data_IF_009827879333
#
_entry.id   IF_009827879333
#
_cell.length_a   1.000
_cell.length_b   1.000
_cell.length_c   1.000
_cell.angle_alpha   90.00
_cell.angle_beta   90.00
_cell.angle_gamma   90.00
#
_symmetry.space_group_name_H-M   'P 1'
#
loop_
_entity.id
_entity.type
_entity.pdbx_description
1 polymer ?
#
# COMPACT_ATOMS: atom_id res chain seq x y z
N UNK A 1 2.61 -2.75 14.75
CA UNK A 1 1.77 -1.37 15.08
C UNK A 1 1.70 -0.24 14.29
N UNK A 2 0.46 0.02 14.08
CA UNK A 2 -0.02 1.34 13.04
C UNK A 2 -1.25 2.70 14.34
N UNK A 3 -0.61 3.58 14.48
CA UNK A 3 -1.35 4.04 15.51
C UNK A 3 -1.64 6.03 14.82
N UNK A 4 -2.96 6.21 14.86
CA UNK A 4 -3.51 7.49 14.23
C UNK A 4 -4.16 7.91 15.65
N UNK A 5 -3.80 9.38 16.05
CA UNK A 5 -3.82 9.97 17.22
C UNK A 5 -4.64 11.60 17.00
N UNK A 6 -5.48 11.82 17.19
CA UNK A 6 -6.55 13.04 17.11
C UNK A 6 -6.18 13.22 15.38
N UNK A 7 -5.95 12.53 13.97
CA UNK A 7 -5.38 12.92 13.08
C UNK A 7 -6.70 13.83 12.19
N UNK A 8 -6.18 14.87 11.86
CA UNK A 8 -7.18 15.74 11.61
C UNK A 8 -6.57 16.20 9.85
N UNK A 9 -7.30 15.97 8.87
CA UNK A 9 -6.96 16.44 7.47
C UNK A 9 -8.04 17.27 6.81
N UNK A 10 -7.49 18.64 6.10
CA UNK A 10 -8.49 19.38 5.89
C UNK A 10 -7.73 19.72 4.28
N UNK A 11 -9.37 19.42 3.12
CA UNK A 11 -8.78 20.09 2.13
C UNK A 11 -9.85 21.41 1.59
N UNK A 12 -9.07 22.16 1.22
CA UNK A 12 -10.03 23.49 0.71
C UNK A 12 -11.41 23.71 1.97
N UNK A 13 -11.39 23.98 2.88
CA UNK A 13 -11.90 23.68 3.94
C UNK A 13 -12.44 22.78 4.49
N UNK A 14 -12.64 21.80 3.46
CA UNK A 14 -13.65 20.07 4.37
C UNK A 14 -12.64 19.69 4.95
N UNK A 15 -12.93 19.17 6.19
CA UNK A 15 -12.86 18.21 7.11
C UNK A 15 -12.91 16.43 6.68
N UNK A 16 -11.72 15.85 5.63
CA UNK A 16 -11.63 14.86 5.28
C UNK A 16 -11.42 13.71 6.61
N UNK A 17 -10.66 14.23 7.69
CA UNK A 17 -10.37 13.35 8.91
C UNK A 17 -10.42 14.54 10.28
N UNK A 18 -11.51 14.25 11.04
CA UNK A 18 -11.55 15.28 12.31
C UNK A 18 -11.48 14.39 13.47
N UNK A 19 -10.13 14.82 13.81
CA UNK A 19 -9.85 14.04 15.11
C UNK A 19 -9.84 12.79 15.27
N UNK A 20 -9.40 12.16 14.22
CA UNK A 20 -9.47 10.34 14.06
C UNK A 20 -8.18 9.43 14.93
N UNK A 21 -9.00 9.22 15.95
CA UNK A 21 -7.93 7.58 16.68
C UNK A 21 -7.86 6.24 16.67
N UNK A 22 -7.26 5.83 15.87
CA UNK A 22 -7.05 4.62 15.56
C UNK A 22 -6.10 3.74 16.14
N UNK A 23 -6.01 2.31 16.39
CA UNK A 23 -4.87 1.31 16.96
C UNK A 23 -5.09 -0.03 15.94
N UNK A 24 -3.98 -0.22 15.22
CA UNK A 24 -3.81 -1.17 14.20
C UNK A 24 -2.64 -2.03 14.78
N UNK A 25 -3.46 -3.04 15.67
CA UNK A 25 -2.38 -4.36 16.30
C UNK A 25 -0.96 -4.65 15.40
N UNK A 26 0.12 -5.20 15.99
CA UNK A 26 1.04 -5.90 15.35
C UNK A 26 0.66 -7.22 15.21
N UNK A 27 0.45 -7.88 13.68
CA UNK A 27 0.58 -8.99 13.26
C UNK A 27 -1.79 -9.03 13.46
N UNK A 28 -2.13 -8.32 13.36
CA UNK A 28 -3.71 -8.28 13.00
C UNK A 28 -4.18 -8.27 11.24
N UNK A 29 -5.04 -8.38 11.36
CA UNK A 29 -6.12 -7.94 10.14
C UNK A 29 -6.93 -6.74 10.58
N UNK A 30 -7.10 -5.82 9.83
CA UNK A 30 -7.96 -5.01 10.47
C UNK A 30 -8.69 -3.84 8.77
N UNK A 31 -10.07 -3.99 9.19
CA UNK A 31 -11.35 -4.49 8.15
C UNK A 31 -11.12 -2.53 8.07
N UNK A 32 -11.01 -1.72 7.36
CA UNK A 32 -11.65 -0.30 7.35
C UNK A 32 -13.07 -0.18 6.40
N UNK A 33 -14.32 -0.08 7.00
CA UNK A 33 -15.41 0.25 6.28
C UNK A 33 -16.01 1.37 6.52
N UNK A 34 -16.85 1.60 5.79
CA UNK A 34 -17.88 3.29 5.63
C UNK A 34 -18.17 2.96 3.91
N UNK A 35 -19.17 4.65 4.27
CA UNK A 35 -19.63 5.15 2.85
C UNK A 35 -18.32 5.39 2.21
N UNK A 36 -19.35 5.96 0.89
CA UNK A 36 -17.98 6.67 -0.18
C UNK A 36 -17.85 8.26 0.32
N UNK A 37 -16.69 8.75 0.50
CA UNK A 37 -16.25 10.22 1.16
C UNK A 37 -15.95 9.99 2.82
N UNK A 38 -16.16 8.54 3.52
CA UNK A 38 -15.69 8.63 4.43
C UNK A 38 -14.06 9.39 4.91
N UNK A 39 -13.11 9.31 4.02
CA UNK A 39 -12.06 9.75 4.74
C UNK A 39 -11.31 7.90 4.41
N UNK A 40 -11.81 7.02 4.00
CA UNK A 40 -10.75 5.99 4.19
C UNK A 40 -9.55 5.87 3.65
N UNK A 41 -9.66 6.51 2.24
CA UNK A 41 -8.70 6.59 0.80
C UNK A 41 -7.70 7.99 1.52
N UNK A 42 -7.97 8.90 2.43
CA UNK A 42 -7.32 9.91 2.84
C UNK A 42 -6.75 8.91 3.82
N UNK A 43 -7.00 8.84 5.09
CA UNK A 43 -6.24 7.86 5.92
C UNK A 43 -5.27 6.45 5.14
N UNK A 44 -5.81 5.77 4.49
CA UNK A 44 -4.84 4.52 4.11
C UNK A 44 -3.15 6.04 3.16
N UNK A 45 -3.83 7.44 2.87
CA UNK A 45 -2.54 7.87 1.92
C UNK A 45 -1.93 8.29 3.30
N UNK A 46 -2.28 8.83 4.65
CA UNK A 46 -1.82 9.40 5.64
C UNK A 46 -0.64 7.78 6.31
N UNK A 47 -1.17 6.51 6.07
CA UNK A 47 -0.73 5.19 6.63
C UNK A 47 0.52 5.08 5.47
N UNK A 48 0.22 5.27 4.53
CA UNK A 48 1.21 5.15 3.16
C UNK A 48 2.71 6.65 3.66
N UNK A 49 2.05 7.49 4.08
CA UNK A 49 3.23 8.45 4.33
C UNK A 49 3.07 9.30 2.96
N UNK A 50 2.00 9.54 2.35
CA UNK A 50 1.97 10.42 1.16
C UNK A 50 1.50 11.97 1.57
N UNK A 51 0.15 11.68 2.20
CA UNK A 51 -0.20 13.19 2.87
C UNK A 51 0.28 13.32 4.19
N UNK A 52 0.73 14.74 4.02
CA UNK A 52 0.82 15.51 5.74
C UNK A 52 -0.07 15.43 6.30
N UNK A 53 -0.77 15.16 7.49
CA UNK A 53 -1.67 15.77 8.35
C UNK A 53 -1.57 17.08 8.96
N UNK A 54 -2.68 17.83 9.16
CA UNK A 54 -2.74 18.79 9.63
C UNK A 54 -2.48 19.15 11.00
N UNK A 55 -3.05 18.46 11.70
CA UNK A 55 -2.94 17.96 13.35
C UNK A 55 -2.91 16.85 13.21
N UNK A 56 -2.56 16.19 14.69
CA UNK A 56 -2.41 14.88 15.37
C UNK A 56 -0.93 13.88 14.46
N UNK A 57 -1.23 12.53 14.77
CA UNK A 57 0.16 12.00 13.95
C UNK A 57 -0.57 10.81 13.76
N UNK A 58 0.62 10.27 12.62
CA UNK A 58 0.75 8.70 12.06
C UNK A 58 1.94 8.14 12.48
N UNK A 59 1.74 6.80 13.04
CA UNK A 59 3.45 6.60 13.71
C UNK A 59 3.20 5.18 13.07
N UNK A 60 4.59 4.33 12.90
CA UNK A 60 4.36 3.08 12.75
C UNK A 60 5.63 2.57 13.51
N UNK A 61 5.09 1.81 14.40
CA UNK A 61 5.89 1.22 16.18
C UNK A 61 6.70 2.40 16.35
N UNK A 62 5.68 3.85 17.10
CA UNK A 62 6.10 4.94 17.66
C UNK A 62 6.77 5.89 16.79
N UNK A 63 7.23 5.28 15.43
CA UNK A 63 7.42 6.20 14.57
C UNK A 63 7.01 7.43 13.47
N UNK A 64 7.07 8.31 13.43
CA UNK A 64 6.29 9.18 12.54
C UNK A 64 6.84 8.54 11.23
N UNK A 65 4.99 8.40 10.30
CA UNK A 65 5.77 8.01 8.88
C UNK A 65 5.99 9.35 7.85
N UNK A 66 5.28 10.22 8.40
CA UNK A 66 5.35 11.62 6.91
C UNK A 66 6.76 11.55 7.15
N UNK A 67 7.56 11.69 5.64
CA UNK A 67 9.11 12.03 5.45
C UNK A 67 10.06 11.68 6.57
N UNK A 68 9.80 10.10 6.45
CA UNK A 68 10.50 9.16 7.23
C UNK A 68 10.96 7.78 6.06
N UNK A 69 11.72 7.89 5.25
CA UNK A 69 12.16 6.80 4.58
C UNK A 69 12.29 5.45 4.89
N UNK A 70 12.72 5.54 6.68
CA UNK A 70 12.74 4.41 7.56
C UNK A 70 11.57 3.44 7.22
N UNK A 71 10.70 4.24 7.68
CA UNK A 71 9.35 3.73 8.29
C UNK A 71 8.58 3.81 7.01
N UNK A 72 8.59 4.06 6.22
CA UNK A 72 8.06 4.25 4.48
C UNK A 72 8.52 2.32 3.71
N UNK A 73 9.52 2.61 4.16
CA UNK A 73 10.64 1.20 3.94
C UNK A 73 9.58 -0.07 4.29
N UNK A 74 9.30 0.09 5.22
CA UNK A 74 7.98 -1.23 6.14
C UNK A 74 6.70 -1.08 5.58
N UNK A 75 6.25 -0.45 4.81
CA UNK A 75 4.98 -0.25 4.35
C UNK A 75 4.90 -0.63 2.91
N UNK A 76 4.24 -1.63 2.56
CA UNK A 76 3.20 -1.78 0.91
C UNK A 76 2.32 -1.03 1.05
N UNK A 77 1.89 -0.74 -0.32
CA UNK A 77 0.51 -0.53 -0.35
C UNK A 77 0.58 -0.72 -1.87
N UNK A 78 -0.70 -1.33 -2.12
CA UNK A 78 -1.86 -1.87 -3.51
C UNK A 78 -2.59 -1.07 -3.48
N UNK A 79 -2.50 -0.17 -4.62
CA UNK A 79 -3.70 0.92 -4.86
C UNK A 79 -4.64 0.31 -5.31
N UNK A 80 -5.71 0.90 -5.46
CA UNK A 80 -7.02 0.82 -6.67
C UNK A 80 -6.73 0.11 -8.08
N UNK A 81 -6.05 1.70 -8.64
CA UNK A 81 -5.36 1.54 -10.02
C UNK A 81 -3.88 0.94 -9.79
N UNK A 82 -3.51 -0.14 -10.32
CA UNK A 82 -2.12 -0.17 -10.30
C UNK A 82 -1.67 0.40 -11.45
N UNK A 83 -0.17 1.09 -11.15
CA UNK A 83 0.86 1.13 -11.63
C UNK A 83 1.30 0.21 -12.32
N UNK A 84 1.84 -0.27 -13.24
CA UNK A 84 2.79 -1.11 -14.29
C UNK A 84 2.82 -0.13 -15.78
N UNK A 85 4.18 -1.15 -16.67
CA UNK A 85 4.69 -0.32 -17.71
C UNK A 85 3.67 -1.17 -18.73
N UNK A 86 3.28 -0.68 -19.46
CA UNK A 86 2.42 -0.76 -20.54
C UNK A 86 2.62 -1.99 -21.25
N UNK A 87 3.34 -2.84 -21.23
CA UNK A 87 3.92 -3.88 -22.03
C UNK A 87 4.84 -4.84 -21.18
N UNK A 88 4.85 -4.42 -19.81
CA UNK A 88 6.05 -5.20 -18.69
C UNK A 88 4.67 -6.49 -18.51
N UNK A 89 5.51 -7.29 -18.16
CA UNK A 89 4.84 -8.79 -17.78
C UNK A 89 5.45 -8.52 -15.88
N UNK A 90 4.85 -9.59 -15.34
CA UNK A 90 5.09 -9.61 -13.51
C UNK A 90 6.70 -10.08 -13.79
N UNK A 91 7.31 -10.91 -14.18
CA UNK A 91 8.56 -10.82 -14.52
C UNK A 91 9.19 -9.76 -14.52
N UNK A 92 9.31 -8.92 -15.33
CA UNK A 92 9.74 -7.85 -15.71
C UNK A 92 9.36 -6.52 -14.64
N UNK A 93 8.31 -6.42 -13.92
CA UNK A 93 7.99 -6.24 -12.94
C UNK A 93 8.35 -6.19 -12.21
N UNK A 94 9.03 -7.79 -11.88
CA UNK A 94 9.86 -8.49 -10.17
C UNK A 94 11.48 -7.92 -10.48
N UNK A 95 11.94 -7.66 -11.73
CA UNK A 95 13.53 -7.41 -12.09
C UNK A 95 13.40 -5.89 -12.24
N UNK A 96 12.17 -5.00 -11.78
CA UNK A 96 12.11 -3.46 -11.60
C UNK A 96 12.60 -3.36 -10.29
N UNK A 97 11.11 -3.89 -9.67
CA UNK A 97 11.30 -4.04 -7.92
C UNK A 97 12.50 -3.90 -7.15
N UNK A 98 13.50 -5.35 -8.00
CA UNK A 98 14.36 -5.69 -7.10
C UNK A 98 15.44 -4.54 -7.07
N UNK A 99 15.64 -4.19 -8.30
CA UNK A 99 16.68 -3.07 -8.47
C UNK A 99 16.87 -1.99 -7.50
N UNK A 100 15.31 -1.69 -7.68
CA UNK A 100 14.71 -0.25 -6.62
C UNK A 100 14.53 -0.87 -5.20
N UNK A 101 14.04 -2.08 -4.32
CA UNK A 101 13.86 -2.42 -2.92
C UNK A 101 15.23 -3.29 -2.91
N UNK A 102 16.44 -2.92 -2.01
CA UNK A 102 17.58 -3.93 -1.49
C UNK A 102 16.87 -5.07 -1.03
N UNK A 103 15.82 -4.76 -0.41
CA UNK A 103 15.38 -6.24 0.28
C UNK A 103 14.04 -6.66 -0.35
N UNK A 104 14.16 -6.65 -1.28
CA UNK A 104 13.68 -7.98 -2.30
C UNK A 104 13.77 -9.04 -2.25
N UNK A 105 12.91 -9.93 -1.38
CA UNK A 105 12.93 -11.15 -1.56
C UNK A 105 12.97 -12.11 -2.56
N UNK A 106 13.85 -12.31 -3.38
CA UNK A 106 13.58 -12.71 -4.73
C UNK A 106 12.88 -14.86 -4.75
N UNK A 107 13.54 -15.43 -3.21
CA UNK A 107 13.12 -16.53 -3.08
C UNK A 107 11.67 -16.74 -3.09
N UNK A 108 11.76 -15.54 -1.98
CA UNK A 108 9.74 -15.65 -1.13
C UNK A 108 8.98 -15.40 -2.85
N UNK A 109 9.06 -14.75 -3.58
CA UNK A 109 8.72 -14.35 -5.06
C UNK A 109 8.85 -15.66 -5.59
N UNK A 110 9.47 -16.47 -5.97
CA UNK A 110 9.67 -17.72 -6.24
C UNK A 110 8.33 -19.12 -5.69
N UNK A 111 8.59 -18.78 -4.51
CA UNK A 111 8.22 -19.68 -3.19
C UNK A 111 6.53 -19.44 -3.60
N UNK A 112 6.35 -17.93 -3.89
CA UNK A 112 4.79 -17.72 -4.20
C UNK A 112 4.15 -18.08 -5.62
N UNK A 113 4.83 -18.47 -6.60
CA UNK A 113 4.21 -19.01 -7.81
C UNK A 113 3.59 -19.64 -8.21
N UNK A 114 3.34 -20.52 -7.17
CA UNK A 114 2.34 -21.91 -6.66
C UNK A 114 0.72 -21.57 -6.43
N UNK A 115 0.83 -20.35 -5.73
CA UNK A 115 -0.36 -19.72 -4.85
C UNK A 115 -0.93 -18.60 -6.15
N UNK A 116 0.23 -17.96 -7.16
CA UNK A 116 -0.20 -16.86 -7.93
C UNK A 116 -0.60 -18.03 -9.44
N UNK A 117 -0.71 -19.13 -9.15
CA UNK A 117 -0.66 -20.02 -10.55
C UNK A 117 -1.33 -19.70 -11.87
N UNK A 118 -2.60 -18.73 -11.34
CA UNK A 118 -3.07 -18.70 -12.38
C UNK A 118 -2.94 -17.14 -13.36
N UNK A 119 -1.53 -16.38 -12.71
CA UNK A 119 -1.30 -15.74 -13.31
C UNK A 119 0.03 -15.93 -14.25
N UNK A 120 -0.04 -15.83 -15.34
CA UNK A 120 1.33 -15.87 -16.31
C UNK A 120 2.11 -15.01 -15.96
N UNK A 121 3.62 -15.47 -15.35
CA UNK A 121 4.43 -13.87 -15.19
C UNK A 121 5.42 -13.73 -16.36
N UNK A 122 5.06 -14.34 -17.79
CA UNK A 122 4.90 -13.78 -19.23
C UNK A 122 4.90 -12.95 -19.48
N UNK A 123 3.29 -13.34 -19.23
CA UNK A 123 2.50 -12.52 -19.93
C UNK A 123 2.25 -11.35 -19.43
N UNK A 124 1.86 -9.95 -20.72
CA UNK A 124 2.21 -8.69 -20.66
C UNK A 124 0.78 -8.48 -19.55
N UNK A 125 1.10 -7.76 -18.34
CA UNK A 125 -0.04 -7.49 -17.31
C UNK A 125 -1.39 -6.56 -18.13
N UNK A 126 -1.45 -6.13 -18.35
CA UNK A 126 -2.45 -5.37 -19.28
C UNK A 126 -3.16 -6.67 -19.91
N UNK A 127 -2.87 -7.48 -20.58
CA UNK A 127 -3.52 -8.87 -21.20
C UNK A 127 -4.30 -9.65 -20.01
N UNK A 128 -3.76 -9.47 -18.53
CA UNK A 128 -4.70 -10.17 -17.29
C UNK A 128 -6.15 -9.58 -17.36
N UNK A 129 -6.89 -10.35 -16.40
CA UNK A 129 -8.24 -9.75 -16.39
C UNK A 129 -7.82 -8.81 -14.87
N UNK A 130 -8.87 -8.24 -14.92
CA UNK A 130 -8.55 -7.49 -13.46
C UNK A 130 -8.46 -7.71 -12.02
N UNK A 131 -9.00 -8.88 -11.88
CA UNK A 131 -8.56 -10.11 -11.14
C UNK A 131 -7.12 -10.72 -10.96
N UNK A 132 -6.61 -11.20 -11.94
CA UNK A 132 -5.41 -11.73 -12.20
C UNK A 132 -4.32 -10.25 -11.92
N UNK A 133 -4.67 -8.96 -12.44
CA UNK A 133 -3.82 -8.01 -12.08
C UNK A 133 -3.54 -7.76 -11.32
N UNK A 134 -4.58 -7.70 -10.25
CA UNK A 134 -4.67 -7.20 -8.58
C UNK A 134 -3.61 -8.85 -8.03
N UNK A 135 -4.02 -9.76 -8.47
CA UNK A 135 -2.68 -10.99 -8.26
C UNK A 135 -1.45 -10.96 -8.29
N UNK A 136 -1.33 -10.61 -9.53
CA UNK A 136 0.69 -9.87 -9.61
C UNK A 136 0.59 -8.72 -9.02
N UNK A 137 -0.04 -8.25 -8.57
CA UNK A 137 0.19 -7.20 -7.13
C UNK A 137 0.59 -7.41 -6.01
N UNK A 138 0.12 -8.59 -6.02
CA UNK A 138 0.30 -8.99 -4.48
C UNK A 138 1.34 -10.10 -4.75
N UNK A 139 1.49 -10.87 -6.05
CA UNK A 139 2.47 -11.52 -5.90
C UNK A 139 3.88 -10.47 -5.71
N UNK A 140 4.19 -9.60 -6.15
CA UNK A 140 4.88 -8.67 -6.36
C UNK A 140 5.55 -8.05 -5.12
#
# INVERSE_FOLDING_TARGET
MIEAKNLVKIFDGFRALDGLTMTVPKGSIYGLVGPNGAGKSTLLRHVTGVYRQDSGSVLLEGNPIYENPAAKARIANIPDELYYFLSASTRDMMRFYKGFYPRFDQARYEALKDVFSTVNEKQAIRRLSKGMQKQAAFWL
#
